data_IF_295248145865
#
_entry.id   IF_295248145865
#
_cell.length_a   1.000
_cell.length_b   1.000
_cell.length_c   1.000
_cell.angle_alpha   90.00
_cell.angle_beta   90.00
_cell.angle_gamma   90.00
#
_symmetry.space_group_name_H-M   'P 1'
#
loop_
_entity.id
_entity.type
_entity.pdbx_description
1 polymer ?
#
# COMPACT_ATOMS: atom_id res chain seq x y z
N UNK A 1 -42.65 27.09 -44.60
CA UNK A 1 -41.18 26.32 -44.59
C UNK A 1 -40.25 26.68 -44.16
N UNK A 2 -39.55 27.00 -42.90
CA UNK A 2 -38.64 27.81 -42.22
C UNK A 2 -38.30 27.77 -40.59
N UNK A 3 -38.79 26.86 -40.21
CA UNK A 3 -38.84 26.56 -38.86
C UNK A 3 -37.77 25.40 -38.28
N UNK A 4 -37.99 24.56 -39.62
CA UNK A 4 -37.44 23.18 -38.95
C UNK A 4 -35.58 23.16 -39.46
N UNK A 5 -35.08 24.06 -40.35
CA UNK A 5 -33.93 24.22 -40.29
C UNK A 5 -32.92 24.99 -39.41
N UNK A 6 -33.90 25.94 -38.85
CA UNK A 6 -33.42 26.58 -37.50
C UNK A 6 -33.14 25.71 -36.28
N UNK A 7 -34.11 24.86 -35.88
CA UNK A 7 -34.02 23.52 -34.97
C UNK A 7 -32.63 23.09 -35.24
N UNK A 8 -32.49 22.51 -36.41
CA UNK A 8 -31.06 21.73 -36.76
C UNK A 8 -29.53 22.29 -36.49
N UNK A 9 -29.65 23.44 -37.16
CA UNK A 9 -28.34 24.24 -36.73
C UNK A 9 -27.86 24.88 -35.64
N UNK A 10 -29.30 25.09 -34.73
CA UNK A 10 -28.75 25.40 -33.40
C UNK A 10 -28.48 24.26 -32.40
N UNK A 11 -29.46 22.93 -32.71
CA UNK A 11 -28.94 21.61 -31.96
C UNK A 11 -27.02 21.44 -32.41
N UNK A 12 -26.97 21.57 -33.97
CA UNK A 12 -25.41 21.06 -34.42
C UNK A 12 -24.36 22.10 -33.72
N UNK A 13 -24.82 23.28 -33.48
CA UNK A 13 -23.69 24.19 -32.69
C UNK A 13 -23.30 23.88 -31.43
N UNK A 14 -24.80 24.00 -30.40
CA UNK A 14 -24.46 23.62 -28.94
C UNK A 14 -23.97 22.14 -29.07
N UNK A 15 -23.89 21.06 -29.95
CA UNK A 15 -23.12 19.63 -29.80
C UNK A 15 -21.78 20.11 -30.35
N UNK A 16 -21.53 21.03 -30.84
CA UNK A 16 -20.41 21.21 -31.44
C UNK A 16 -19.47 22.10 -29.95
N UNK A 17 -20.01 23.08 -29.84
CA UNK A 17 -19.64 23.52 -28.40
C UNK A 17 -19.17 22.83 -27.29
N UNK A 18 -20.60 22.03 -26.99
CA UNK A 18 -20.18 20.56 -25.95
C UNK A 18 -18.77 19.97 -26.40
N UNK A 19 -18.41 19.37 -27.25
CA UNK A 19 -17.21 18.71 -28.02
C UNK A 19 -15.84 19.30 -27.54
N UNK A 20 -16.03 20.79 -28.33
CA UNK A 20 -14.88 21.75 -27.85
C UNK A 20 -14.54 22.05 -26.50
N UNK A 21 -15.78 22.09 -25.44
CA UNK A 21 -15.22 22.50 -24.07
C UNK A 21 -14.77 21.26 -23.31
N UNK A 22 -15.45 20.03 -23.92
CA UNK A 22 -14.58 18.41 -23.21
C UNK A 22 -13.38 18.58 -24.09
N UNK A 23 -12.81 18.85 -25.45
CA UNK A 23 -11.45 18.62 -25.42
C UNK A 23 -10.57 19.91 -24.85
N UNK A 24 -11.04 21.04 -24.59
CA UNK A 24 -10.89 21.67 -23.85
C UNK A 24 -10.10 21.82 -22.63
N UNK A 25 -11.16 21.29 -21.34
CA UNK A 25 -10.81 20.64 -20.31
C UNK A 25 -9.96 19.47 -20.71
N UNK A 26 -10.58 18.16 -21.07
CA UNK A 26 -9.41 17.20 -21.32
C UNK A 26 -7.61 17.80 -21.71
N UNK A 27 -7.51 18.57 -22.79
CA UNK A 27 -6.63 19.37 -22.84
C UNK A 27 -5.60 20.54 -21.78
N UNK A 28 -6.33 20.24 -20.95
CA UNK A 28 -6.57 21.45 -20.05
C UNK A 28 -5.89 20.29 -18.48
N UNK A 29 -6.48 19.36 -18.54
CA UNK A 29 -6.07 17.80 -17.58
C UNK A 29 -4.50 17.93 -17.78
N UNK A 30 -4.02 17.69 -18.87
CA UNK A 30 -2.79 17.03 -19.49
C UNK A 30 -1.80 18.43 -19.37
N UNK A 31 -1.82 19.47 -19.20
CA UNK A 31 -0.97 20.47 -19.39
C UNK A 31 -0.01 19.75 -17.81
N UNK A 32 1.64 19.67 -17.99
CA UNK A 32 2.25 19.25 -16.91
C UNK A 32 2.63 21.09 -16.14
N UNK A 33 2.93 21.25 -15.28
CA UNK A 33 3.34 22.47 -14.59
C UNK A 33 4.70 22.77 -15.38
N UNK A 34 4.70 24.10 -16.35
CA UNK A 34 6.08 24.12 -17.06
C UNK A 34 6.89 24.85 -15.94
N UNK A 35 8.10 24.31 -15.66
CA UNK A 35 8.80 24.69 -14.54
C UNK A 35 9.79 24.23 -14.11
N UNK A 36 10.10 22.87 -14.72
CA UNK A 36 11.24 21.83 -14.29
C UNK A 36 11.63 21.07 -15.47
N UNK A 37 13.34 21.25 -15.73
CA UNK A 37 13.91 20.58 -16.58
C UNK A 37 13.28 18.89 -16.69
N UNK A 38 13.51 19.43 -18.14
CA UNK A 38 13.25 17.88 -18.71
C UNK A 38 13.81 16.51 -18.20
N UNK A 39 13.27 15.63 -17.37
CA UNK A 39 13.82 14.90 -16.91
C UNK A 39 13.08 13.68 -18.24
N UNK A 40 14.64 13.10 -18.72
CA UNK A 40 14.19 12.13 -20.04
C UNK A 40 12.88 11.08 -19.69
N UNK A 41 12.17 10.37 -21.26
CA UNK A 41 11.18 9.75 -20.68
C UNK A 41 11.10 9.02 -19.66
N UNK A 42 10.82 9.02 -18.30
CA UNK A 42 10.07 8.39 -17.26
C UNK A 42 9.89 7.19 -17.96
N UNK A 43 11.04 6.09 -17.85
CA UNK A 43 10.25 4.90 -18.05
C UNK A 43 9.52 4.04 -16.98
N UNK A 44 7.83 4.11 -17.60
CA UNK A 44 6.74 4.07 -17.49
C UNK A 44 7.26 2.98 -16.08
N UNK A 45 6.97 3.47 -14.66
CA UNK A 45 7.80 2.78 -13.41
C UNK A 45 7.38 1.15 -13.75
N UNK A 46 8.58 -0.13 -13.69
CA UNK A 46 8.22 -1.29 -13.79
C UNK A 46 7.47 -1.49 -12.46
N UNK A 47 6.08 -2.05 -13.46
CA UNK A 47 5.15 -2.21 -12.02
C UNK A 47 5.59 -3.02 -10.53
N UNK A 48 5.15 -2.37 -9.44
CA UNK A 48 5.57 -2.77 -8.53
C UNK A 48 4.77 -4.93 -7.92
N UNK A 49 3.93 -4.99 -8.93
CA UNK A 49 3.64 -6.69 -9.57
C UNK A 49 4.38 -7.05 -10.38
N UNK A 50 5.84 -7.43 -10.45
CA UNK A 50 6.87 -7.56 -11.30
C UNK A 50 6.54 -8.02 -12.81
N UNK A 51 7.04 -9.17 -13.34
CA UNK A 51 6.82 -9.93 -14.40
C UNK A 51 5.96 -10.82 -14.65
N UNK A 52 5.10 -10.92 -13.34
CA UNK A 52 4.18 -12.08 -13.79
C UNK A 52 2.81 -11.92 -14.95
N UNK A 53 2.67 -10.49 -14.67
CA UNK A 53 1.53 -10.14 -16.38
C UNK A 53 1.91 -9.71 -17.13
N UNK A 54 1.98 -10.58 -18.57
CA UNK A 54 1.77 -9.95 -19.81
C UNK A 54 1.74 -8.44 -19.76
N UNK A 55 1.66 -7.37 -20.57
CA UNK A 55 0.95 -6.16 -20.85
C UNK A 55 -0.48 -6.23 -20.81
N UNK A 56 -1.17 -6.71 -21.58
CA UNK A 56 -2.67 -6.95 -21.51
C UNK A 56 -3.49 -7.07 -20.32
N UNK A 57 -2.74 -8.38 -19.41
CA UNK A 57 -3.32 -8.87 -18.42
C UNK A 57 -2.56 -7.48 -17.16
N UNK A 58 -1.73 -7.05 -17.44
CA UNK A 58 -1.51 -6.01 -16.68
C UNK A 58 -2.41 -4.86 -16.70
N UNK A 59 -3.00 -4.58 -18.14
CA UNK A 59 -3.74 -3.23 -17.94
C UNK A 59 -5.54 -3.75 -17.21
N UNK A 60 -5.84 -4.98 -17.95
CA UNK A 60 -7.10 -5.59 -16.96
C UNK A 60 -7.09 -5.26 -15.92
N UNK A 61 -5.81 -6.32 -14.75
CA UNK A 61 -5.86 -6.16 -13.76
C UNK A 61 -5.53 -4.69 -13.21
N UNK A 62 -4.92 -3.73 -14.06
CA UNK A 62 -5.23 -2.68 -13.12
C UNK A 62 -6.35 -1.74 -13.09
N UNK A 63 -6.92 -1.81 -14.71
CA UNK A 63 -8.49 -1.76 -14.57
C UNK A 63 -9.34 -2.04 -13.37
N UNK A 64 -9.27 -3.35 -13.35
CA UNK A 64 -9.88 -3.88 -11.93
C UNK A 64 -9.73 -3.37 -11.22
N UNK A 65 -8.34 -3.40 -10.31
CA UNK A 65 -8.15 -2.46 -9.04
C UNK A 65 -9.13 -1.00 -9.08
N UNK A 66 -8.60 -0.25 -10.24
CA UNK A 66 -9.36 1.22 -10.10
C UNK A 66 -10.63 1.18 -9.87
N UNK A 67 -11.70 -0.27 -10.56
CA UNK A 67 -12.81 -0.11 -10.66
C UNK A 67 -13.47 -0.67 -9.00
N UNK A 68 -12.82 -1.68 -8.49
CA UNK A 68 -12.83 -1.99 -7.08
C UNK A 68 -12.68 -0.90 -6.32
N UNK A 69 -11.63 0.21 -6.38
CA UNK A 69 -11.94 1.14 -5.86
C UNK A 69 -12.22 2.39 -5.60
N UNK A 70 -12.95 2.46 -6.94
CA UNK A 70 -13.93 3.65 -7.56
C UNK A 70 -15.84 3.11 -6.36
N UNK A 71 -15.38 1.89 -6.03
CA UNK A 71 -16.82 1.05 -5.49
C UNK A 71 -16.47 1.83 -3.73
N UNK A 72 -15.30 2.28 -3.25
CA UNK A 72 -15.01 2.37 -2.39
C UNK A 72 -15.24 1.40 -1.47
N UNK A 73 -14.80 -0.02 -2.02
CA UNK A 73 -14.80 -1.61 -1.50
C UNK A 73 -13.00 -1.64 -1.10
N UNK A 74 -12.32 -0.44 -1.47
CA UNK A 74 -10.94 -0.71 -1.28
C UNK A 74 -10.21 0.88 -0.99
N UNK A 75 -8.83 0.92 -0.39
CA UNK A 75 -7.94 2.02 -0.28
C UNK A 75 -6.75 1.40 -0.93
N UNK A 76 -6.28 1.66 -1.83
CA UNK A 76 -5.12 1.43 -2.77
C UNK A 76 -4.35 2.73 -1.84
N UNK A 77 -3.47 1.82 -1.31
CA UNK A 77 -2.16 2.17 -0.43
C UNK A 77 -1.46 2.36 -2.26
N UNK A 78 -0.86 3.69 -1.83
CA UNK A 78 -0.06 4.44 -3.46
C UNK A 78 0.71 2.85 -3.77
N UNK A 79 0.12 2.59 -5.47
CA UNK A 79 0.93 1.85 -6.20
C UNK A 79 1.83 1.06 -6.12
N UNK A 80 3.42 2.62 -5.43
CA UNK A 80 4.44 1.66 -4.81
C UNK A 80 4.76 0.93 -4.43
N UNK A 81 3.76 0.75 -3.42
CA UNK A 81 3.75 -0.02 -2.04
C UNK A 81 2.92 -1.16 -2.41
N UNK A 82 2.36 -0.92 -3.53
CA UNK A 82 2.29 -2.88 -3.73
C UNK A 82 1.36 -3.24 -2.82
N UNK A 83 0.28 -3.18 -1.88
CA UNK A 83 -0.22 -3.15 -1.11
C UNK A 83 -2.00 -2.77 -1.57
N UNK A 84 -3.19 -3.63 -1.32
CA UNK A 84 -4.08 -3.39 -1.12
C UNK A 84 -4.88 -3.39 0.30
N UNK A 85 -5.54 -2.12 0.65
CA UNK A 85 -5.87 -2.27 2.08
C UNK A 85 -7.45 -2.09 1.77
N UNK A 86 -8.85 -3.16 2.44
CA UNK A 86 -9.93 -3.21 2.60
C UNK A 86 -10.01 -2.41 3.74
N UNK A 87 -11.57 -1.68 3.75
CA UNK A 87 -11.99 -0.97 5.09
C UNK A 87 -12.62 -1.91 5.85
N UNK A 88 -13.52 -3.19 5.44
CA UNK A 88 -14.45 -4.34 6.51
C UNK A 88 -14.59 -5.24 5.69
N UNK A 89 -13.95 -6.20 6.73
CA UNK A 89 -12.96 -6.38 7.62
C UNK A 89 -11.68 -5.76 7.19
N UNK A 90 -10.80 -4.58 8.07
CA UNK A 90 -9.04 -4.00 7.77
C UNK A 90 -8.59 -5.07 7.68
N UNK A 91 -8.11 -5.11 6.69
CA UNK A 91 -6.96 -5.95 5.63
C UNK A 91 -6.39 -5.35 5.26
N UNK A 92 -4.44 -5.97 5.30
CA UNK A 92 -3.72 -5.20 3.85
C UNK A 92 -3.07 -6.70 3.84
N UNK A 93 -3.42 -6.82 1.92
CA UNK A 93 -3.28 -7.55 0.69
C UNK A 93 -1.96 -7.03 0.07
N UNK A 94 -1.13 -7.87 -0.16
CA UNK A 94 -0.10 -8.09 -0.97
C UNK A 94 -0.77 -7.78 -2.95
N UNK A 95 -0.07 -6.90 -3.68
CA UNK A 95 -0.39 -6.80 -5.21
C UNK A 95 -0.34 -7.74 -6.15
N UNK A 96 1.35 -8.19 -5.48
CA UNK A 96 1.84 -9.33 -6.28
C UNK A 96 0.97 -10.59 -5.87
N UNK A 97 0.29 -10.85 -4.63
CA UNK A 97 -0.38 -12.27 -4.72
C UNK A 97 -1.62 -11.89 -5.78
N UNK A 98 -2.29 -10.45 -5.46
CA UNK A 98 -3.72 -10.47 -6.20
C UNK A 98 -2.97 -10.63 -7.95
N UNK A 99 -2.59 -10.05 -8.02
CA UNK A 99 -1.54 -10.84 -9.65
C UNK A 99 -1.26 -11.71 -9.47
N UNK A 100 -0.98 -12.73 -9.05
CA UNK A 100 -0.98 -13.78 -9.49
C UNK A 100 -1.90 -14.81 -9.41
N UNK A 101 -2.95 -14.59 -8.76
CA UNK A 101 -4.44 -14.97 -8.78
C UNK A 101 -4.81 -14.86 -10.02
N UNK A 102 -4.66 -12.96 -10.92
CA UNK A 102 -5.29 -12.50 -11.51
C UNK A 102 -5.17 -13.34 -13.01
N UNK A 103 -3.65 -13.62 -13.00
CA UNK A 103 -2.89 -14.39 -13.95
C UNK A 103 -3.38 -15.71 -14.40
N UNK A 104 -3.79 -16.28 -12.84
CA UNK A 104 -3.90 -17.64 -13.21
C UNK A 104 -5.67 -18.11 -13.76
N UNK A 105 -6.44 -17.05 -13.42
CA UNK A 105 -7.68 -16.84 -13.73
C UNK A 105 -7.88 -16.84 -15.83
N UNK A 106 -6.28 -16.25 -16.14
CA UNK A 106 -6.48 -16.52 -17.38
C UNK A 106 -7.69 -15.58 -18.13
N UNK A 107 -8.02 -16.52 -19.28
CA UNK A 107 -9.22 -15.53 -20.51
C UNK A 107 -10.24 -14.61 -19.28
N UNK A 108 -10.74 -15.53 -18.06
CA UNK A 108 -11.51 -14.97 -17.44
C UNK A 108 -12.06 -13.90 -16.69
N UNK A 109 -10.20 -13.28 -16.48
CA UNK A 109 -9.73 -12.40 -15.83
C UNK A 109 -9.73 -10.78 -17.03
N UNK A 110 -9.89 -11.64 -17.95
CA UNK A 110 -9.99 -10.18 -18.79
C UNK A 110 -11.03 -10.07 -19.18
N UNK A 111 -12.32 -10.90 -19.20
CA UNK A 111 -13.56 -10.79 -19.44
C UNK A 111 -14.19 -9.77 -18.71
N UNK A 112 -13.72 -10.25 -17.29
CA UNK A 112 -14.52 -9.33 -16.08
C UNK A 112 -13.78 -9.39 -15.14
N UNK A 113 -12.45 -8.12 -15.67
CA UNK A 113 -11.35 -7.94 -14.51
C UNK A 113 -11.69 -7.39 -13.07
N UNK A 114 -12.63 -6.08 -13.11
CA UNK A 114 -13.59 -5.76 -12.45
C UNK A 114 -14.00 -6.84 -10.72
N UNK A 115 -14.74 -8.30 -11.20
CA UNK A 115 -15.22 -8.81 -10.60
C UNK A 115 -14.37 -9.82 -10.33
N UNK A 116 -13.32 -10.21 -10.95
CA UNK A 116 -12.24 -11.19 -10.95
C UNK A 116 -11.36 -10.59 -9.69
N UNK A 117 -11.18 -9.30 -9.58
CA UNK A 117 -10.50 -8.39 -8.52
C UNK A 117 -11.44 -8.91 -7.09
N UNK A 118 -12.55 -8.42 -7.52
CA UNK A 118 -13.17 -8.45 -5.57
C UNK A 118 -13.19 -9.92 -5.29
N UNK A 119 -13.38 -11.05 -6.28
CA UNK A 119 -13.66 -12.50 -6.03
C UNK A 119 -11.72 -12.98 -5.44
N UNK A 120 -10.95 -11.80 -5.96
CA UNK A 120 -9.49 -12.57 -5.73
C UNK A 120 -9.13 -11.90 -4.28
N UNK A 121 -9.69 -10.31 -4.11
CA UNK A 121 -9.41 -9.78 -2.75
C UNK A 121 -10.71 -10.58 -1.68
N UNK A 122 -11.77 -10.87 -2.39
CA UNK A 122 -12.41 -11.96 -1.16
C UNK A 122 -11.56 -12.68 -0.85
N UNK A 123 -11.66 -13.82 -1.42
CA UNK A 123 -10.64 -15.36 -1.38
C UNK A 123 -9.61 -15.04 -1.01
N UNK A 124 -9.01 -14.42 -1.34
CA UNK A 124 -7.06 -14.29 -0.49
C UNK A 124 -7.63 -13.60 0.98
N UNK A 125 -8.48 -12.35 1.19
CA UNK A 125 -8.75 -11.77 2.10
C UNK A 125 -8.90 -12.32 3.41
N UNK A 126 -9.93 -13.82 2.85
CA UNK A 126 -10.36 -14.85 4.09
C UNK A 126 -9.83 -15.14 5.17
N UNK A 127 -8.46 -15.00 5.07
CA UNK A 127 -7.36 -15.90 6.28
C UNK A 127 -6.30 -15.40 5.96
N UNK A 128 -6.13 -14.75 6.97
CA UNK A 128 -4.32 -14.65 7.14
C UNK A 128 -3.13 -15.66 6.64
N UNK A 129 -2.27 -14.70 6.07
CA UNK A 129 -1.34 -15.72 5.82
C UNK A 129 0.30 -14.60 4.83
N UNK A 130 0.93 -15.47 4.44
CA UNK A 130 2.08 -14.56 3.22
C UNK A 130 1.18 -13.55 2.18
N UNK A 131 1.74 -12.43 2.85
CA UNK A 131 0.85 -11.32 1.71
C UNK A 131 -0.27 -10.85 2.53
N UNK A 132 -0.37 -11.22 3.41
CA UNK A 132 -2.30 -11.44 3.87
C UNK A 132 -2.01 -10.55 5.44
N UNK A 133 -2.25 -9.56 5.57
CA UNK A 133 -2.42 -9.49 7.51
C UNK A 133 -3.77 -8.27 7.48
N UNK A 134 -4.27 -9.65 8.49
CA UNK A 134 -5.88 -8.85 9.28
C UNK A 134 -5.26 -7.89 10.60
N UNK A 135 -6.24 -6.48 10.10
CA UNK A 135 -5.90 -5.74 11.04
C UNK A 135 -6.85 -5.53 11.76
N UNK A 136 -6.62 -4.81 12.88
CA UNK A 136 -7.87 -4.43 13.75
C UNK A 136 -8.44 -3.15 13.43
N UNK A 137 -9.85 -3.58 13.47
CA UNK A 137 -10.96 -1.98 13.19
C UNK A 137 -10.63 -1.25 14.17
N UNK A 138 -10.18 -1.39 15.30
CA UNK A 138 -10.32 -0.24 16.36
C UNK A 138 -8.64 -0.48 17.07
N UNK A 139 -8.09 0.30 16.10
CA UNK A 139 -6.34 0.21 16.63
C UNK A 139 -5.92 1.71 17.79
N UNK A 140 -5.58 1.58 18.37
CA UNK A 140 -5.64 2.62 19.69
C UNK A 140 -6.69 3.33 19.46
N UNK A 141 -7.76 3.63 21.05
CA UNK A 141 -8.27 4.77 20.83
C UNK A 141 -7.86 5.15 21.91
N UNK A 142 -7.67 6.73 21.72
CA UNK A 142 -6.85 7.61 23.22
C UNK A 142 -5.97 7.70 23.13
N UNK A 143 -4.93 7.33 24.22
CA UNK A 143 -3.19 7.20 23.99
C UNK A 143 -2.89 6.22 25.12
N UNK A 144 -1.65 5.86 24.70
CA UNK A 144 -1.07 5.33 25.74
C UNK A 144 0.02 5.19 26.14
N UNK A 145 0.68 5.77 26.93
CA UNK A 145 2.04 6.31 27.83
C UNK A 145 2.26 7.66 27.21
N UNK A 146 1.30 8.58 26.76
CA UNK A 146 1.39 9.79 25.93
C UNK A 146 1.26 9.95 24.91
N UNK A 147 1.60 8.93 24.01
CA UNK A 147 1.63 8.43 23.18
C UNK A 147 -0.04 8.30 21.91
N UNK A 148 -0.23 9.12 20.88
CA UNK A 148 -1.47 9.13 20.36
C UNK A 148 -1.15 7.54 19.11
N UNK A 149 -2.15 7.79 18.35
CA UNK A 149 -1.67 6.85 16.64
C UNK A 149 -0.61 7.46 16.19
N UNK A 150 -0.56 8.44 15.96
CA UNK A 150 0.48 9.15 15.04
C UNK A 150 2.11 8.80 15.84
N UNK A 151 2.38 9.42 16.88
CA UNK A 151 3.40 9.10 18.07
C UNK A 151 3.76 7.47 17.94
N UNK A 152 2.87 6.66 18.48
CA UNK A 152 2.95 5.63 18.29
C UNK A 152 3.73 5.15 17.20
N UNK A 153 3.19 5.18 16.45
CA UNK A 153 3.72 4.87 14.72
C UNK A 153 4.88 5.16 14.71
N UNK A 154 4.76 6.46 14.90
CA UNK A 154 6.62 7.01 14.87
C UNK A 154 7.20 6.64 15.25
N UNK A 155 7.18 6.50 16.95
CA UNK A 155 8.05 5.30 17.51
C UNK A 155 8.18 4.19 17.18
N UNK A 156 7.30 3.42 16.96
CA UNK A 156 7.40 2.00 15.73
C UNK A 156 8.75 2.17 14.97
N UNK A 157 7.96 2.97 14.06
CA UNK A 157 9.13 3.20 12.87
C UNK A 157 10.40 4.01 13.14
N UNK A 158 10.51 4.55 13.84
CA UNK A 158 12.10 5.22 14.50
C UNK A 158 12.87 4.17 14.97
N UNK A 159 11.77 2.78 15.42
CA UNK A 159 12.55 1.59 15.68
C UNK A 159 13.02 0.77 14.85
N UNK A 160 12.44 0.76 14.00
CA UNK A 160 12.93 -0.12 12.39
C UNK A 160 13.42 0.43 11.68
N UNK A 161 13.75 2.04 11.93
CA UNK A 161 14.17 2.62 10.64
C UNK A 161 15.46 3.63 11.07
N UNK A 162 15.55 3.41 12.31
CA UNK A 162 16.70 4.24 12.64
C UNK A 162 18.21 3.70 12.83
N UNK A 163 19.53 4.29 12.39
CA UNK A 163 19.86 4.83 11.45
C UNK A 163 19.40 4.44 9.73
N UNK A 164 19.85 4.49 8.89
CA UNK A 164 19.67 3.58 7.63
C UNK A 164 20.40 2.54 7.27
N UNK A 165 19.60 1.64 8.24
CA UNK A 165 20.15 0.00 7.77
C UNK A 165 19.96 -0.33 6.45
N UNK A 166 21.41 -0.20 6.41
CA UNK A 166 21.98 -0.37 4.76
C UNK A 166 20.81 -1.21 4.14
N UNK A 167 19.59 -0.74 3.62
CA UNK A 167 18.37 -1.13 3.21
C UNK A 167 17.43 -0.98 3.12
N UNK A 168 17.03 0.10 4.35
CA UNK A 168 15.47 0.52 4.64
C UNK A 168 15.46 1.67 3.74
N UNK A 169 14.47 1.63 2.54
CA UNK A 169 14.87 2.80 1.39
C UNK A 169 13.78 3.89 1.46
N UNK A 170 12.35 3.10 1.84
CA UNK A 170 11.12 3.95 2.48
C UNK A 170 10.14 2.94 3.37
N UNK A 171 9.17 4.13 3.88
CA UNK A 171 8.65 3.78 4.70
C UNK A 171 7.24 4.59 4.48
N UNK A 172 6.52 4.24 5.13
CA UNK A 172 4.76 4.76 5.33
C UNK A 172 3.58 4.13 6.25
N UNK A 173 3.70 4.41 7.15
CA UNK A 173 2.51 4.58 8.19
C UNK A 173 1.07 4.92 7.77
N UNK A 174 -0.42 4.16 8.00
CA UNK A 174 -1.52 4.86 7.90
C UNK A 174 -2.41 4.21 9.04
N UNK A 175 -2.29 5.85 9.70
CA UNK A 175 -2.95 5.84 11.13
C UNK A 175 -4.43 5.32 10.94
N UNK A 176 -5.29 5.12 9.60
CA UNK A 176 -6.25 5.10 10.39
C UNK A 176 -6.57 3.05 9.85
N UNK A 177 -6.10 2.59 9.46
CA UNK A 177 -5.91 1.28 9.27
C UNK A 177 -5.23 0.12 10.13
N UNK A 178 -3.77 1.14 10.66
CA UNK A 178 -3.04 0.41 11.52
C UNK A 178 -1.89 -0.67 11.14
N UNK A 179 -1.56 -0.36 9.71
CA UNK A 179 -0.91 -0.90 9.14
C UNK A 179 0.61 0.38 8.99
N UNK A 180 1.95 -0.50 9.65
CA UNK A 180 3.05 0.55 9.20
C UNK A 180 3.74 -0.61 7.84
N UNK A 181 3.87 -0.15 6.96
CA UNK A 181 4.66 -0.34 5.37
C UNK A 181 6.16 -0.01 5.40
N UNK A 182 7.08 -0.96 5.06
CA UNK A 182 8.67 -0.74 5.26
C UNK A 182 8.94 -1.30 3.95
N UNK A 183 9.55 -0.47 3.30
CA UNK A 183 10.60 -0.72 1.99
C UNK A 183 11.97 -1.16 1.88
N UNK A 184 12.00 -2.51 2.23
CA UNK A 184 13.75 -2.81 2.18
C UNK A 184 14.23 -3.34 0.92
N UNK A 185 15.52 -2.39 0.32
CA UNK A 185 16.17 -2.90 -1.03
C UNK A 185 17.67 -3.45 -0.43
N UNK A 186 17.35 -4.74 -0.94
CA UNK A 186 19.09 -5.59 -0.54
C UNK A 186 19.92 -4.94 -1.58
N UNK A 187 21.52 -5.04 -1.08
CA UNK A 187 22.84 -4.48 -1.82
C UNK A 187 23.04 -5.40 -3.08
N UNK A 188 22.96 -6.64 -3.29
CA UNK A 188 22.87 -7.29 -3.85
C UNK A 188 22.12 -7.32 -5.37
N UNK A 189 21.69 -5.99 -5.76
CA UNK A 189 20.58 -6.11 -7.00
C UNK A 189 19.04 -6.58 -6.99
N UNK A 190 18.76 -7.26 -5.96
CA UNK A 190 17.93 -8.17 -5.89
C UNK A 190 16.57 -7.31 -5.34
N UNK A 191 15.15 -6.86 -6.02
CA UNK A 191 14.36 -5.88 -6.20
C UNK A 191 13.49 -5.65 -4.71
N UNK A 192 13.34 -4.46 -4.63
CA UNK A 192 12.47 -3.74 -3.32
C UNK A 192 11.88 -4.65 -3.26
N UNK A 193 11.03 -5.15 -1.72
CA UNK A 193 9.81 -5.98 -1.18
C UNK A 193 9.35 -5.13 -0.13
N UNK A 194 8.06 -5.03 0.21
CA UNK A 194 7.68 -4.42 1.15
C UNK A 194 7.16 -5.27 2.28
N UNK A 195 7.49 -4.88 3.61
CA UNK A 195 6.89 -5.46 4.46
C UNK A 195 5.26 -4.63 5.46
N UNK A 196 4.62 -4.94 5.74
CA UNK A 196 3.60 -4.70 6.53
C UNK A 196 3.75 -5.39 8.15
N UNK A 197 3.74 -4.94 8.90
CA UNK A 197 3.70 -4.43 10.07
C UNK A 197 2.25 -4.28 10.50
N UNK A 198 1.40 -4.78 11.56
CA UNK A 198 -0.03 -4.59 12.12
C UNK A 198 0.65 -3.80 13.51
N UNK A 199 0.43 -2.38 13.62
CA UNK A 199 0.54 -2.16 14.80
C UNK A 199 -0.14 -2.20 15.85
N UNK A 200 -1.79 -2.77 15.43
CA UNK A 200 -2.48 -3.01 16.72
C UNK A 200 -1.74 -4.08 17.71
N UNK A 201 -1.27 -5.27 16.86
CA UNK A 201 -0.61 -6.30 17.82
C UNK A 201 0.83 -5.85 18.31
N UNK A 202 1.27 -4.55 17.75
CA UNK A 202 2.74 -4.18 18.52
C UNK A 202 1.80 -3.44 20.15
N UNK A 203 0.92 -2.77 19.53
CA UNK A 203 0.40 -2.09 20.64
C UNK A 203 -0.54 -3.06 21.66
N UNK A 204 -0.63 -4.16 21.36
CA UNK A 204 -1.23 -5.16 22.35
C UNK A 204 -0.06 -5.80 22.89
N UNK A 205 0.92 -5.93 22.32
CA UNK A 205 2.23 -6.60 23.39
C UNK A 205 3.19 -5.60 24.10
N UNK A 206 2.95 -4.42 23.48
CA UNK A 206 2.89 -3.37 24.19
C UNK A 206 2.50 -3.07 25.49
N UNK A 207 1.74 -3.36 25.83
CA UNK A 207 0.72 -3.10 27.15
C UNK A 207 0.73 -4.31 27.65
N UNK A 208 1.26 -4.82 27.51
CA UNK A 208 1.09 -7.11 28.25
C UNK A 208 2.30 -6.64 28.40
N UNK A 209 3.44 -6.19 28.11
CA UNK A 209 5.32 -5.72 28.62
C UNK A 209 5.08 -4.41 29.40
N UNK A 210 4.32 -3.55 29.61
CA UNK A 210 4.35 -2.59 30.38
C UNK A 210 3.49 -3.38 31.84
N UNK A 211 2.51 -4.09 31.09
CA UNK A 211 2.45 -4.28 32.74
C UNK A 211 3.36 -4.97 33.43
N UNK A 212 3.85 -6.18 33.10
CA UNK A 212 4.84 -6.71 33.25
C UNK A 212 5.76 -6.29 34.16
N UNK A 213 5.99 -4.71 33.02
CA UNK A 213 7.76 -3.80 33.53
C UNK A 213 7.11 -2.40 34.06
N UNK A 214 5.78 -1.95 34.47
CA UNK A 214 5.49 -0.99 34.66
C UNK A 214 6.98 0.43 35.11
N UNK A 215 7.56 0.12 35.58
CA UNK A 215 8.78 1.01 35.84
C UNK A 215 9.67 1.05 34.18
N UNK A 216 9.99 0.57 33.31
CA UNK A 216 10.75 0.25 32.15
C UNK A 216 10.27 1.48 31.33
N UNK A 217 11.36 2.28 30.73
CA UNK A 217 11.75 3.17 29.62
C UNK A 217 10.61 2.50 28.85
N UNK A 218 9.50 3.86 28.12
CA UNK A 218 8.62 2.90 26.93
C UNK A 218 9.31 2.90 25.67
N UNK A 219 10.50 3.85 25.25
CA UNK A 219 11.28 3.24 24.26
C UNK A 219 11.62 2.01 24.81
N UNK A 220 12.26 1.23 25.47
CA UNK A 220 13.02 0.20 25.94
C UNK A 220 12.11 -0.99 25.61
N UNK A 221 10.96 -0.85 26.28
CA UNK A 221 9.43 -1.70 26.43
C UNK A 221 8.91 -2.15 24.50
N UNK A 222 8.97 -0.58 23.77
CA UNK A 222 8.69 -0.41 22.63
C UNK A 222 9.75 -1.46 21.36
N UNK A 223 10.80 -1.15 21.68
CA UNK A 223 12.36 -1.76 21.00
C UNK A 223 12.07 -3.48 21.35
N UNK A 224 11.81 -3.62 22.18
CA UNK A 224 11.57 -5.32 22.66
C UNK A 224 10.41 -5.84 22.02
N UNK A 225 9.83 -5.25 21.86
CA UNK A 225 8.21 -5.75 21.49
C UNK A 225 8.64 -5.94 20.28
N UNK A 226 8.85 -4.75 19.47
CA UNK A 226 9.38 -4.47 17.94
C UNK A 226 10.34 -5.67 17.67
N UNK A 227 11.02 -5.62 18.17
CA UNK A 227 12.54 -6.68 17.87
C UNK A 227 11.77 -8.42 18.52
N UNK A 228 11.20 -8.54 18.64
CA UNK A 228 10.31 -9.64 18.67
C UNK A 228 9.15 -10.07 17.85
N UNK A 229 8.55 -8.99 17.26
CA UNK A 229 7.49 -9.24 16.39
C UNK A 229 8.43 -9.22 15.31
N UNK A 230 9.50 -8.94 14.91
CA UNK A 230 10.07 -8.71 13.45
C UNK A 230 10.81 -10.13 13.60
N UNK A 231 11.28 -10.75 14.84
CA UNK A 231 12.35 -11.68 15.02
C UNK A 231 11.19 -13.28 14.68
N UNK A 232 10.53 -12.94 15.18
CA UNK A 232 9.10 -14.21 14.94
C UNK A 232 8.86 -14.53 13.27
N UNK A 233 8.31 -13.42 12.57
CA UNK A 233 8.16 -13.66 11.09
C UNK A 233 6.42 -14.57 11.31
N UNK A 234 5.75 -13.66 12.09
CA UNK A 234 4.58 -14.44 12.54
C UNK A 234 3.15 -13.53 12.12
N UNK A 235 2.44 -13.76 13.25
CA UNK A 235 1.31 -13.33 13.25
C UNK A 235 1.13 -11.53 13.41
N UNK A 236 0.62 -10.67 12.70
CA UNK A 236 1.33 -9.65 12.81
C UNK A 236 1.97 -8.69 11.43
N UNK A 237 2.92 -9.60 11.33
CA UNK A 237 3.87 -8.98 10.27
C UNK A 237 4.07 -10.45 8.79
N UNK A 238 3.74 -9.59 7.92
CA UNK A 238 4.11 -10.50 6.16
C UNK A 238 4.85 -9.46 5.44
N UNK A 239 4.72 -10.06 4.06
CA UNK A 239 5.56 -9.49 3.69
C UNK A 239 4.84 -9.94 2.16
N UNK A 240 4.88 -8.67 1.09
CA UNK A 240 4.53 -8.57 -0.27
C UNK A 240 5.07 -9.43 -0.82
N UNK A 241 6.09 -10.05 -0.76
CA UNK A 241 6.61 -10.95 -1.58
C UNK A 241 7.37 -11.93 -0.64
N UNK A 242 7.41 -13.14 -0.81
CA UNK A 242 8.72 -13.84 0.24
C UNK A 242 9.87 -13.34 0.49
N UNK A 243 10.15 -12.87 1.36
CA UNK A 243 11.73 -12.34 1.53
C UNK A 243 12.70 -12.73 1.20
N UNK A 244 13.78 -12.76 0.70
CA UNK A 244 15.37 -13.06 0.75
C UNK A 244 15.81 -12.77 2.64
N UNK A 245 17.02 -13.93 2.63
CA UNK A 245 17.41 -14.06 4.00
C UNK A 245 18.21 -12.68 4.02
N UNK A 246 18.88 -11.96 2.91
CA UNK A 246 19.52 -10.16 3.01
C UNK A 246 18.36 -9.06 3.43
N UNK A 247 16.87 -9.73 3.36
CA UNK A 247 15.70 -8.63 3.29
C UNK A 247 15.73 -8.99 4.48
N UNK A 248 15.56 -10.17 5.31
CA UNK A 248 15.10 -10.35 6.84
C UNK A 248 16.03 -10.08 7.45
N UNK A 249 17.13 -10.35 7.19
CA UNK A 249 18.56 -9.91 8.24
C UNK A 249 18.60 -8.55 7.67
N UNK A 250 18.26 -7.18 6.83
CA UNK A 250 18.17 -6.18 7.07
C UNK A 250 17.11 -5.31 7.87
N UNK A 251 16.11 -6.25 7.94
CA UNK A 251 14.80 -5.82 8.58
C UNK A 251 15.29 -6.17 10.64
N UNK A 252 15.61 -7.22 10.50
CA UNK A 252 15.88 -7.79 12.05
C UNK A 252 17.03 -6.62 12.57
N UNK A 253 18.41 -6.46 11.59
CA UNK A 253 19.37 -6.32 11.94
C UNK A 253 18.95 -4.09 12.58
N UNK A 254 17.85 -4.14 11.75
CA UNK A 254 17.24 -2.57 12.42
C UNK A 254 16.42 -2.14 13.26
N UNK A 255 15.46 -3.27 13.37
CA UNK A 255 14.90 -3.47 14.57
C UNK A 255 15.52 -3.87 15.97
N UNK A 256 16.39 -4.82 15.83
CA UNK A 256 17.46 -4.95 17.27
C UNK A 256 18.64 -3.86 17.25
N UNK A 257 19.35 -2.90 16.56
CA UNK A 257 20.24 -1.83 16.48
C UNK A 257 19.74 -1.09 17.79
N UNK A 258 21.23 -0.91 18.79
CA UNK A 258 20.53 -0.26 20.06
C UNK A 258 20.41 1.52 19.60
N UNK A 259 19.86 2.27 20.65
CA UNK A 259 19.33 3.51 20.23
C UNK A 259 20.51 4.83 20.13
N UNK A 260 20.88 4.91 19.05
CA UNK A 260 21.63 6.07 18.85
C UNK A 260 21.26 7.81 19.26
N UNK A 261 20.78 7.43 20.93
CA UNK A 261 20.43 8.44 21.77
C UNK A 261 21.25 10.27 20.66
N UNK A 262 20.44 10.63 20.74
CA UNK A 262 20.32 12.34 20.01
C UNK A 262 20.42 12.82 21.37
#
# INVERSE_FOLDING_TARGET
MGGVDRMVWIALAVSALAVAAALAWWLRRDRPAEGRAAEGPQKAPEHAWGPVLDPETGIAFTEGLRAFHDEGDAVLLELSQSVVVTPDPPRAISLPLLAEGFAARGEEALHDPEGTVRDLVAERGAVEGPGVLHLSAAWLDGMVDGMDRWHFAEAVQEIVCSPPSAGVTAWKAEEETGVLLITVRPSAGEGENTVMIDLARVLDRYREAREEQPGAPVEALLRTVVSHVVASGGAGLTWTRPPTGEQDGILLSAATAPSVLR
#
